data_IF_953096497859
#
_entry.id   IF_953096497859
#
_cell.length_a   1.000
_cell.length_b   1.000
_cell.length_c   1.000
_cell.angle_alpha   90.00
_cell.angle_beta   90.00
_cell.angle_gamma   90.00
#
_symmetry.space_group_name_H-M   'P 1'
#
loop_
_entity.id
_entity.type
_entity.pdbx_description
1 polymer ?
#
# COMPACT_ATOMS: atom_id res chain seq x y z
N UNK A 1 -22.46 18.61 -12.38
CA UNK A 1 -21.76 19.30 -12.23
C UNK A 1 -21.24 20.22 -13.46
N UNK A 2 -21.14 19.42 -14.57
CA UNK A 2 -20.72 19.99 -16.27
C UNK A 2 -22.06 20.86 -16.88
N UNK A 3 -22.73 21.33 -16.78
CA UNK A 3 -23.82 21.87 -17.20
C UNK A 3 -23.84 23.41 -16.32
N UNK A 4 -23.60 23.29 -15.19
CA UNK A 4 -23.35 24.40 -14.01
C UNK A 4 -22.42 25.13 -13.94
N UNK A 5 -20.89 24.74 -15.08
CA UNK A 5 -19.60 25.03 -14.82
C UNK A 5 -19.78 25.74 -16.43
N UNK A 6 -20.52 24.62 -17.61
CA UNK A 6 -21.16 25.41 -18.82
C UNK A 6 -21.42 26.83 -18.93
N UNK A 7 -22.62 26.83 -18.76
CA UNK A 7 -23.58 28.01 -18.26
C UNK A 7 -22.62 29.12 -17.47
N UNK A 8 -21.91 29.28 -16.44
CA UNK A 8 -21.33 29.96 -16.02
C UNK A 8 -20.14 30.77 -16.79
N UNK A 9 -19.38 29.57 -18.00
CA UNK A 9 -18.70 29.84 -18.94
C UNK A 9 -19.10 31.24 -19.83
N UNK A 10 -20.43 30.51 -19.84
CA UNK A 10 -21.04 31.76 -21.28
C UNK A 10 -21.17 32.82 -20.51
N UNK A 11 -21.88 33.06 -19.08
CA UNK A 11 -22.44 34.11 -18.64
C UNK A 11 -21.10 35.16 -18.44
N UNK A 12 -20.00 34.76 -18.33
CA UNK A 12 -18.29 35.22 -18.27
C UNK A 12 -17.72 36.19 -19.23
N UNK A 13 -18.28 34.91 -20.51
CA UNK A 13 -18.19 35.57 -21.83
C UNK A 13 -18.52 36.94 -22.41
N UNK A 14 -20.53 36.78 -22.27
CA UNK A 14 -21.16 37.43 -22.09
C UNK A 14 -21.01 38.90 -21.57
N UNK A 15 -20.23 38.89 -20.13
CA UNK A 15 -20.02 39.92 -19.37
C UNK A 15 -18.65 40.29 -20.28
N UNK A 16 -18.11 39.96 -20.47
CA UNK A 16 -16.45 40.71 -21.43
C UNK A 16 -16.79 41.53 -22.63
N UNK A 17 -18.05 41.66 -22.70
CA UNK A 17 -18.40 41.84 -24.24
C UNK A 17 -17.79 41.05 -25.10
N UNK A 18 -17.86 39.77 -25.08
CA UNK A 18 -17.98 38.92 -26.35
C UNK A 18 -19.53 38.74 -27.19
N UNK A 19 -19.19 39.26 -28.62
CA UNK A 19 -20.58 38.59 -28.78
C UNK A 19 -21.04 37.38 -28.64
N UNK A 20 -22.24 36.86 -28.69
CA UNK A 20 -23.15 35.62 -28.33
C UNK A 20 -22.64 34.52 -28.90
N UNK A 21 -22.58 34.91 -30.07
CA UNK A 21 -22.03 33.52 -31.33
C UNK A 21 -20.73 33.02 -31.02
N UNK A 22 -19.70 33.95 -30.82
CA UNK A 22 -18.04 33.77 -30.28
C UNK A 22 -17.56 32.78 -29.10
N UNK A 23 -19.46 33.61 -28.38
CA UNK A 23 -19.09 32.64 -26.65
C UNK A 23 -19.54 31.44 -26.96
N UNK A 24 -20.69 31.24 -27.57
CA UNK A 24 -20.97 29.75 -27.82
C UNK A 24 -20.22 28.86 -28.23
N UNK A 25 -19.21 29.37 -29.78
CA UNK A 25 -18.07 28.68 -30.13
C UNK A 25 -17.22 28.02 -29.03
N UNK A 26 -16.71 28.92 -28.18
CA UNK A 26 -15.58 29.26 -27.54
C UNK A 26 -16.15 27.41 -26.20
N UNK A 27 -17.67 27.98 -25.68
CA UNK A 27 -18.42 26.88 -25.43
C UNK A 27 -18.00 26.05 -26.03
N UNK A 28 -18.53 25.46 -26.93
CA UNK A 28 -18.75 24.16 -27.56
C UNK A 28 -17.52 23.99 -28.11
N UNK A 29 -16.51 24.29 -28.32
CA UNK A 29 -14.87 24.18 -27.92
C UNK A 29 -14.35 23.39 -26.64
N UNK A 30 -14.86 24.07 -25.48
CA UNK A 30 -14.30 23.35 -24.60
C UNK A 30 -15.41 22.73 -23.51
N UNK A 31 -16.49 22.35 -24.24
CA UNK A 31 -17.61 21.34 -24.15
C UNK A 31 -16.77 19.78 -24.41
N UNK A 32 -16.67 19.79 -26.04
CA UNK A 32 -16.24 19.12 -26.81
C UNK A 32 -14.71 17.95 -25.95
N UNK A 33 -13.49 19.62 -25.89
CA UNK A 33 -12.22 19.07 -25.01
C UNK A 33 -12.42 18.21 -23.90
N UNK A 34 -13.67 18.91 -23.09
CA UNK A 34 -13.82 18.13 -21.81
C UNK A 34 -14.62 16.72 -22.19
N UNK A 35 -15.59 16.35 -23.03
CA UNK A 35 -15.88 15.10 -23.61
C UNK A 35 -15.33 13.86 -23.74
N UNK A 36 -14.16 14.77 -24.70
CA UNK A 36 -12.83 13.97 -25.18
C UNK A 36 -11.85 13.24 -24.10
N UNK A 37 -11.42 14.65 -22.70
CA UNK A 37 -11.28 14.30 -22.00
C UNK A 37 -11.69 13.33 -20.95
N UNK A 38 -13.36 13.33 -20.56
CA UNK A 38 -13.85 12.38 -20.28
C UNK A 38 -13.61 10.71 -20.65
N UNK A 39 -13.90 10.68 -22.51
CA UNK A 39 -13.80 9.49 -22.85
C UNK A 39 -12.42 8.93 -22.84
N UNK A 40 -11.47 9.41 -22.49
CA UNK A 40 -10.18 8.96 -22.97
C UNK A 40 -9.80 8.94 -20.98
N UNK A 41 -10.55 9.08 -19.88
CA UNK A 41 -10.17 8.22 -18.73
C UNK A 41 -11.38 7.59 -17.86
N UNK A 42 -10.53 6.34 -17.50
CA UNK A 42 -11.89 5.86 -16.47
C UNK A 42 -11.50 6.25 -14.89
N UNK A 43 -12.72 6.15 -14.25
CA UNK A 43 -12.54 6.22 -12.63
C UNK A 43 -12.33 5.05 -12.66
N UNK A 44 -11.03 4.76 -11.59
CA UNK A 44 -10.34 3.39 -11.01
C UNK A 44 -11.01 3.41 -9.76
N UNK A 45 -11.70 2.25 -8.95
CA UNK A 45 -11.80 2.67 -7.40
C UNK A 45 -10.76 1.50 -6.79
N UNK A 46 -10.29 2.16 -5.68
CA UNK A 46 -9.24 1.62 -5.22
C UNK A 46 -9.66 1.55 -3.85
N UNK A 47 -9.28 -0.32 -3.77
CA UNK A 47 -9.70 -0.64 -1.96
C UNK A 47 -8.81 -1.04 -1.47
N UNK A 48 -8.34 -1.00 -0.01
CA UNK A 48 -7.37 -1.75 0.96
C UNK A 48 -7.87 -2.02 2.08
N UNK A 49 -7.00 -3.33 2.06
CA UNK A 49 -7.69 -3.91 3.71
C UNK A 49 -6.53 -4.60 4.25
N UNK A 50 -6.43 -4.32 5.53
CA UNK A 50 -5.04 -4.40 6.17
C UNK A 50 -4.51 -3.19 6.47
N UNK A 51 -3.14 -3.11 6.65
CA UNK A 51 -2.02 -2.11 6.27
C UNK A 51 -0.67 -1.49 5.88
N UNK A 52 -1.37 -1.45 4.41
CA UNK A 52 -0.40 -0.83 3.15
C UNK A 52 -1.26 0.47 2.48
N UNK A 53 -0.61 0.66 1.60
CA UNK A 53 -1.23 1.68 0.82
C UNK A 53 -0.59 1.33 -0.81
N UNK A 54 -1.94 1.67 -2.48
CA UNK A 54 -1.63 1.54 -3.35
C UNK A 54 -0.90 2.58 -3.82
N UNK A 55 -0.07 3.01 -5.15
CA UNK A 55 0.56 4.12 -5.86
C UNK A 55 0.06 3.98 -7.27
N UNK A 56 -1.00 4.76 -7.75
CA UNK A 56 -0.85 5.11 -9.21
C UNK A 56 -0.81 6.48 -9.50
N UNK A 57 0.11 6.65 -11.11
CA UNK A 57 0.10 7.88 -11.29
C UNK A 57 0.71 8.97 -10.13
N UNK A 58 1.55 8.22 -9.50
CA UNK A 58 2.53 8.80 -8.39
C UNK A 58 1.36 9.68 -7.29
N UNK A 59 0.45 9.19 -7.10
CA UNK A 59 -1.02 9.12 -6.09
C UNK A 59 -0.37 8.08 -5.09
N UNK A 60 -0.42 8.57 -3.62
CA UNK A 60 -0.38 7.29 -2.67
C UNK A 60 -1.84 7.31 -2.53
N UNK A 61 -2.50 5.96 -2.18
CA UNK A 61 -4.17 5.57 -2.20
C UNK A 61 -4.20 4.54 -0.74
N UNK A 62 -5.22 5.20 0.25
CA UNK A 62 -5.80 4.44 1.27
C UNK A 62 -7.02 3.24 0.85
N UNK A 63 -7.19 3.51 -0.51
CA UNK A 63 -8.96 3.81 -0.96
C UNK A 63 -9.68 4.69 -1.48
N UNK A 64 -10.41 5.27 -1.85
CA UNK A 64 -10.61 6.30 -2.84
C UNK A 64 -11.03 5.41 -4.10
N UNK A 65 -11.32 6.89 -5.26
CA UNK A 65 -11.17 6.50 -6.51
C UNK A 65 -10.09 6.97 -7.47
N UNK A 66 -9.40 7.20 -8.64
CA UNK A 66 -8.35 7.74 -8.99
C UNK A 66 -8.81 7.42 -10.67
N UNK A 67 -8.27 8.81 -10.86
CA UNK A 67 -8.46 8.73 -12.48
C UNK A 67 -7.38 8.06 -13.34
N UNK A 68 -7.48 7.23 -14.53
CA UNK A 68 -6.68 6.51 -15.07
C UNK A 68 -6.91 6.45 -16.66
N UNK A 69 -5.80 6.82 -17.50
CA UNK A 69 -6.56 6.77 -18.98
C UNK A 69 -6.51 5.03 -19.39
N UNK A 70 -7.62 5.34 -20.37
CA UNK A 70 -8.43 4.06 -20.81
C UNK A 70 -8.00 3.51 -21.88
N UNK A 71 -7.51 2.44 -21.92
CA UNK A 71 -6.87 1.64 -23.12
C UNK A 71 -5.42 1.34 -22.80
N UNK A 72 -4.66 2.57 -21.95
CA UNK A 72 -2.91 2.44 -21.28
C UNK A 72 -3.11 1.45 -20.66
N UNK A 73 -1.65 0.94 -20.50
CA UNK A 73 -1.37 -0.10 -19.00
C UNK A 73 -1.04 1.03 -18.16
N UNK A 74 -1.65 0.72 -16.74
CA UNK A 74 -1.72 1.08 -15.54
C UNK A 74 -0.42 0.34 -14.66
N UNK A 75 0.54 1.31 -14.01
CA UNK A 75 1.06 0.82 -13.16
C UNK A 75 0.89 1.02 -12.04
N UNK A 76 0.44 -0.02 -11.31
CA UNK A 76 -0.59 -0.29 -9.88
C UNK A 76 0.71 -0.45 -8.96
N UNK A 77 1.60 0.08 -8.14
CA UNK A 77 2.64 -0.01 -6.93
C UNK A 77 1.77 -0.42 -5.96
N UNK A 78 1.72 -1.71 -5.41
CA UNK A 78 1.67 -1.97 -4.00
C UNK A 78 2.66 -2.18 -2.92
N UNK A 79 2.41 -1.23 -1.48
CA UNK A 79 3.55 -0.67 -0.58
C UNK A 79 2.79 -1.19 1.10
N UNK A 80 3.12 -3.02 1.24
CA UNK A 80 2.78 -2.98 2.54
C UNK A 80 3.51 -1.89 3.77
N UNK A 81 2.50 -1.70 4.63
CA UNK A 81 3.59 -1.54 5.98
C UNK A 81 4.62 -1.97 6.60
N UNK A 82 5.33 -1.52 7.01
CA UNK A 82 5.98 -2.32 8.29
C UNK A 82 5.72 -3.54 9.08
N UNK A 83 6.03 -4.80 9.00
CA UNK A 83 5.55 -5.79 9.20
C UNK A 83 4.42 -6.49 8.73
N UNK A 84 4.29 -6.10 7.06
CA UNK A 84 2.79 -6.32 6.74
C UNK A 84 3.48 -7.17 5.46
N UNK A 85 2.79 -7.81 4.57
CA UNK A 85 2.75 -8.34 3.41
C UNK A 85 1.49 -8.45 2.01
N UNK A 86 2.15 -8.36 1.02
CA UNK A 86 0.80 -8.53 0.06
C UNK A 86 0.59 -9.73 -0.08
N UNK A 87 -1.23 -10.00 0.65
CA UNK A 87 -1.47 -11.10 1.04
C UNK A 87 -3.01 -11.75 -0.31
N UNK A 88 -3.26 -10.50 -0.93
CA UNK A 88 -4.40 -10.34 -2.04
C UNK A 88 -4.36 -9.79 -2.82
N UNK A 89 -4.41 -9.62 -4.45
CA UNK A 89 -4.91 -8.99 -5.19
C UNK A 89 -6.05 -9.02 -6.33
N UNK A 90 -7.03 -8.25 -6.15
CA UNK A 90 -8.16 -8.77 -6.79
C UNK A 90 -8.10 -7.58 -8.06
N UNK A 91 -8.87 -7.48 -9.10
CA UNK A 91 -8.92 -6.47 -10.30
C UNK A 91 -10.17 -7.00 -11.00
N UNK A 92 -10.82 -5.90 -10.79
CA UNK A 92 -12.60 -5.97 -11.24
C UNK A 92 -13.32 -7.50 -10.61
N UNK A 93 -12.62 -8.00 -9.49
CA UNK A 93 -13.30 -8.69 -8.84
C UNK A 93 -12.66 -9.82 -8.84
N UNK A 94 -11.76 -10.59 -9.60
CA UNK A 94 -11.03 -11.36 -10.09
C UNK A 94 -9.56 -11.33 -9.61
N UNK A 95 -9.40 -12.41 -8.05
CA UNK A 95 -8.18 -12.81 -7.87
C UNK A 95 -7.22 -12.93 -8.79
N UNK A 96 -5.96 -12.32 -8.54
CA UNK A 96 -5.10 -12.52 -9.67
C UNK A 96 -3.87 -13.37 -9.07
N UNK A 97 -3.89 -14.31 -9.93
CA UNK A 97 -3.23 -15.77 -9.85
C UNK A 97 -2.25 -16.16 -10.73
N UNK A 98 -1.36 -17.15 -10.53
CA UNK A 98 -0.19 -17.57 -11.82
C UNK A 98 -0.75 -17.76 -13.25
N UNK A 99 -2.16 -18.67 -12.53
CA UNK A 99 -2.87 -19.03 -13.69
C UNK A 99 -3.70 -18.25 -14.59
N UNK A 100 -4.35 -17.19 -14.14
CA UNK A 100 -4.57 -16.11 -14.63
C UNK A 100 -3.90 -14.61 -14.92
N UNK A 101 -3.39 -14.29 -14.55
CA UNK A 101 -2.54 -13.21 -14.71
C UNK A 101 -1.00 -13.74 -14.30
N UNK A 102 -0.38 -14.24 -14.98
CA UNK A 102 1.48 -14.63 -15.21
C UNK A 102 2.17 -13.38 -14.17
N UNK A 103 2.40 -12.44 -15.76
CA UNK A 103 2.81 -11.23 -15.53
C UNK A 103 2.37 -10.73 -14.71
N UNK A 104 1.43 -9.87 -13.98
CA UNK A 104 1.10 -9.49 -13.37
C UNK A 104 1.38 -10.28 -11.48
N UNK A 105 1.90 -11.64 -11.64
CA UNK A 105 1.82 -11.83 -10.51
C UNK A 105 3.88 -12.23 -10.43
N UNK A 106 4.49 -12.60 -11.73
CA UNK A 106 5.96 -12.07 -11.60
C UNK A 106 6.23 -10.59 -11.22
N UNK A 107 5.61 -9.55 -11.45
CA UNK A 107 5.98 -8.33 -11.39
C UNK A 107 5.57 -8.05 -10.28
N UNK A 108 4.72 -8.25 -9.76
CA UNK A 108 4.43 -8.32 -7.80
C UNK A 108 5.18 -8.32 -7.02
N UNK A 109 6.21 -9.52 -7.27
CA UNK A 109 7.44 -9.82 -6.57
C UNK A 109 7.98 -8.81 -6.18
N UNK A 110 8.42 -7.83 -7.48
CA UNK A 110 8.74 -6.50 -7.21
C UNK A 110 8.36 -5.58 -6.74
N UNK A 111 6.71 -5.55 -5.77
CA UNK A 111 5.70 -4.69 -5.43
C UNK A 111 4.99 -3.72 -6.46
N UNK A 112 4.92 -4.23 -7.80
CA UNK A 112 3.83 -3.59 -8.50
C UNK A 112 3.58 -4.41 -9.72
N UNK A 113 2.30 -4.61 -10.37
CA UNK A 113 1.55 -4.89 -11.73
C UNK A 113 0.85 -3.85 -12.28
N UNK A 114 1.55 -4.46 -13.73
CA UNK A 114 1.17 -3.37 -14.88
C UNK A 114 -0.70 -4.18 -15.30
N UNK A 115 -1.36 -2.82 -15.62
CA UNK A 115 -2.73 -3.53 -15.83
C UNK A 115 -3.53 -2.53 -16.69
N UNK A 116 -4.37 -2.81 -17.95
CA UNK A 116 -5.18 -2.16 -18.96
C UNK A 116 -6.36 -1.70 -18.24
N UNK A 117 -6.88 -0.79 -17.85
CA UNK A 117 -8.43 -0.31 -17.71
C UNK A 117 -9.20 0.51 -18.73
N UNK A 118 -10.42 -0.19 -18.86
CA UNK A 118 -11.49 -0.01 -20.34
C UNK A 118 -11.89 0.50 -19.74
N UNK A 119 -12.63 1.98 -20.20
CA UNK A 119 -13.73 2.99 -20.13
C UNK A 119 -14.83 1.85 -20.21
N UNK A 120 -15.47 1.06 -20.86
CA UNK A 120 -16.52 0.48 -21.62
C UNK A 120 -16.78 -0.18 -19.98
N UNK A 121 -15.92 -0.14 -18.90
CA UNK A 121 -16.98 -1.20 -17.39
C UNK A 121 -16.31 -0.15 -16.17
N UNK A 122 -17.26 -1.09 -15.29
CA UNK A 122 -16.64 -0.67 -13.72
C UNK A 122 -15.24 -0.93 -13.49
N UNK A 123 -14.21 -0.41 -13.24
CA UNK A 123 -13.19 -0.70 -12.75
C UNK A 123 -12.29 -0.39 -11.42
N UNK A 124 -12.06 -2.07 -10.86
CA UNK A 124 -11.64 -1.91 -9.15
C UNK A 124 -10.62 -2.66 -9.10
N UNK A 125 -9.71 -1.97 -8.09
CA UNK A 125 -8.05 -2.80 -7.83
C UNK A 125 -8.30 -2.81 -6.39
N UNK A 126 -8.65 -4.00 -6.01
CA UNK A 126 -8.47 -4.32 -4.13
C UNK A 126 -6.97 -4.86 -4.10
N UNK A 127 -6.44 -4.51 -2.96
CA UNK A 127 -5.27 -5.43 -2.78
C UNK A 127 -5.26 -5.38 -1.10
N UNK A 128 -5.08 -6.56 -0.39
CA UNK A 128 -5.08 -7.10 1.24
C UNK A 128 -4.19 -7.86 1.62
N UNK A 129 -3.57 -6.53 3.05
CA UNK A 129 -2.50 -6.61 3.61
C UNK A 129 -2.55 -7.54 4.48
N UNK A 130 -1.86 -8.93 4.97
CA UNK A 130 -1.75 -9.17 5.63
C UNK A 130 -0.88 -9.11 6.98
N UNK A 131 -0.66 -9.02 7.95
CA UNK A 131 0.52 -8.65 8.91
C UNK A 131 1.20 -10.46 9.00
N UNK A 132 2.59 -9.81 8.56
CA UNK A 132 3.97 -11.00 8.80
C UNK A 132 3.77 -11.92 10.32
N UNK A 133 3.28 -12.70 10.83
CA UNK A 133 3.27 -14.11 11.72
C UNK A 133 4.98 -14.02 12.08
N UNK A 134 5.38 -13.03 12.74
CA UNK A 134 6.62 -13.52 13.33
C UNK A 134 6.08 -13.94 14.96
N UNK A 135 6.53 -15.46 14.61
CA UNK A 135 5.87 -16.26 15.87
C UNK A 135 7.32 -16.11 16.93
N UNK A 136 7.15 -15.74 17.86
CA UNK A 136 7.72 -15.21 18.50
C UNK A 136 7.29 -15.82 20.19
N UNK A 137 8.41 -16.64 20.84
CA UNK A 137 8.69 -16.82 22.29
C UNK A 137 9.01 -16.56 23.15
N UNK A 138 8.53 -16.33 24.40
CA UNK A 138 9.21 -15.75 25.32
C UNK A 138 10.38 -16.58 26.39
N UNK A 139 11.01 -15.63 26.60
CA UNK A 139 12.23 -17.18 27.53
C UNK A 139 11.85 -15.83 28.86
N UNK A 140 11.55 -16.86 29.82
CA UNK A 140 11.93 -16.45 30.99
C UNK A 140 13.00 -15.96 31.81
N UNK A 141 13.93 -15.20 32.17
CA UNK A 141 15.57 -14.99 32.44
C UNK A 141 15.04 -14.65 33.92
N UNK A 142 15.87 -15.40 34.82
CA UNK A 142 16.21 -15.27 36.05
C UNK A 142 17.90 -14.98 36.16
N UNK A 143 18.07 -14.31 36.56
CA UNK A 143 19.52 -14.49 37.26
C UNK A 143 19.64 -14.45 39.01
N UNK A 144 20.90 -15.09 39.40
CA UNK A 144 20.66 -15.11 40.70
C UNK A 144 22.30 -14.66 41.16
N UNK A 145 22.60 -13.81 42.17
CA UNK A 145 24.13 -13.30 42.66
C UNK A 145 24.57 -11.89 41.68
N UNK A 146 25.73 -11.55 41.32
CA UNK A 146 26.15 -10.60 41.11
C UNK A 146 26.06 -11.14 39.60
N UNK A 147 26.02 -9.96 38.19
CA UNK A 147 26.33 -10.51 37.02
C UNK A 147 24.87 -10.26 36.11
N UNK A 148 25.30 -10.42 34.94
CA UNK A 148 24.19 -9.94 33.93
C UNK A 148 24.26 -11.31 32.66
N UNK A 149 22.82 -11.46 31.87
CA UNK A 149 22.86 -12.40 31.08
C UNK A 149 22.83 -11.35 29.80
N UNK A 150 23.09 -11.73 28.82
CA UNK A 150 22.91 -10.96 26.96
C UNK A 150 22.33 -11.97 26.13
N UNK A 151 21.46 -11.53 25.62
CA UNK A 151 20.53 -12.03 25.00
C UNK A 151 20.31 -11.12 23.61
N UNK A 152 20.02 -11.39 22.50
CA UNK A 152 19.56 -10.17 21.27
C UNK A 152 20.46 -8.98 21.65
N UNK A 153 21.42 -9.53 21.94
CA UNK A 153 22.08 -7.71 22.45
C UNK A 153 21.74 -7.45 23.57
N UNK A 154 20.50 -7.70 24.45
CA UNK A 154 19.81 -7.00 25.86
C UNK A 154 20.47 -7.88 26.63
N UNK A 155 21.40 -6.61 27.31
CA UNK A 155 21.87 -7.34 29.08
C UNK A 155 20.42 -7.27 29.91
N UNK A 156 20.62 -8.27 30.48
CA UNK A 156 19.55 -8.67 31.60
C UNK A 156 19.42 -9.17 33.09
N UNK A 157 19.34 -8.23 33.82
CA UNK A 157 19.09 -9.00 34.99
C UNK A 157 18.04 -10.30 35.95
N UNK A 158 17.42 -10.61 34.82
CA UNK A 158 15.79 -10.85 34.91
C UNK A 158 15.05 -10.18 34.52
N UNK A 159 13.72 -10.87 34.17
CA UNK A 159 12.71 -10.73 33.23
C UNK A 159 12.77 -10.95 32.06
N UNK A 160 11.67 -10.82 31.14
CA UNK A 160 11.19 -12.05 29.81
C UNK A 160 11.79 -10.89 29.02
N UNK A 161 12.29 -12.04 27.68
CA UNK A 161 12.89 -11.33 26.43
C UNK A 161 11.57 -12.15 25.31
N UNK A 162 11.24 -11.42 23.84
CA UNK A 162 11.03 -12.27 22.91
C UNK A 162 12.28 -12.84 22.04
N UNK A 163 12.34 -14.15 21.44
CA UNK A 163 13.06 -14.20 20.35
C UNK A 163 12.39 -14.98 19.51
N UNK A 164 12.67 -15.32 18.61
CA UNK A 164 11.85 -16.05 17.32
C UNK A 164 11.76 -17.73 17.62
N UNK A 165 10.47 -18.04 17.22
CA UNK A 165 10.51 -19.17 17.88
C UNK A 165 11.09 -20.37 16.56
N UNK A 166 12.08 -21.33 17.20
CA UNK A 166 12.11 -22.14 15.96
C UNK A 166 13.91 -21.73 15.73
N UNK A 167 13.86 -20.44 16.33
CA UNK A 167 15.83 -20.48 15.78
C UNK A 167 16.21 -20.64 17.05
N UNK A 168 17.75 -20.69 17.07
CA UNK A 168 19.16 -20.43 17.83
C UNK A 168 18.89 -19.39 18.44
N UNK A 169 18.71 -19.56 19.76
CA UNK A 169 18.92 -18.39 20.66
C UNK A 169 20.49 -18.23 21.44
N UNK A 170 21.90 -17.56 20.77
CA UNK A 170 23.08 -17.56 21.35
C UNK A 170 22.71 -16.76 23.05
N UNK A 171 23.08 -17.36 24.02
CA UNK A 171 23.03 -16.41 25.78
C UNK A 171 24.38 -16.50 26.01
N UNK A 172 24.55 -15.12 26.35
CA UNK A 172 26.08 -14.78 27.00
C UNK A 172 25.66 -14.62 28.31
N UNK A 173 26.33 -14.83 29.32
CA UNK A 173 26.66 -14.85 30.33
C UNK A 173 28.01 -13.90 31.55
N UNK A 174 27.61 -13.02 31.61
CA UNK A 174 29.03 -12.24 32.20
C UNK A 174 28.81 -12.17 33.58
N UNK A 175 29.48 -13.01 34.36
CA UNK A 175 29.57 -12.38 35.94
C UNK A 175 30.38 -11.05 36.14
N UNK A 176 30.34 -10.51 37.40
CA UNK A 176 30.81 -9.25 37.87
C UNK A 176 31.81 -9.50 38.18
N UNK A 177 32.85 -8.53 38.39
CA UNK A 177 34.43 -8.37 38.74
C UNK A 177 34.27 -9.64 40.15
N UNK A 178 35.33 -10.68 40.26
CA UNK A 178 35.31 -11.22 41.65
C UNK A 178 34.03 -11.88 41.70
N UNK A 179 33.31 -12.27 40.66
CA UNK A 179 32.09 -13.63 40.70
C UNK A 179 32.57 -14.63 39.52
N UNK A 180 32.30 -15.51 39.60
CA UNK A 180 32.34 -16.45 38.39
C UNK A 180 30.87 -17.45 38.58
N UNK A 181 30.65 -18.05 37.19
CA UNK A 181 29.56 -18.93 36.74
C UNK A 181 29.82 -20.15 37.80
N UNK A 182 28.57 -20.07 38.57
CA UNK A 182 28.54 -21.50 39.78
C UNK A 182 27.40 -22.50 38.30
N UNK A 183 26.56 -22.20 37.89
CA UNK A 183 25.31 -22.72 37.41
C UNK A 183 24.51 -22.00 36.08
N UNK A 184 23.85 -22.85 35.23
CA UNK A 184 23.19 -22.09 34.20
C UNK A 184 22.26 -23.57 34.28
N UNK A 185 20.92 -23.37 34.49
CA UNK A 185 19.65 -24.22 33.74
C UNK A 185 18.63 -23.79 32.60
N UNK A 186 18.36 -24.07 32.04
CA UNK A 186 17.52 -24.59 30.38
C UNK A 186 16.39 -25.28 30.69
N UNK A 187 15.09 -24.69 31.18
CA UNK A 187 13.77 -25.81 31.05
C UNK A 187 12.87 -24.91 29.78
#
# INVERSE_FOLDING_TARGET
MKKKLIMALIVALSAQGMETVYAQDIVDTVENRIEVQEANYASLKVITEGKGSVSINGQTLTGGDVSVKTGESVRVKVNPAEGYKVDKVEVNGIVLTKDNAPSAMESLVNGYFDYTFWGDQANSVKVTFAKVETNQTTLKVTTEGKGSVEINGQTLTGGDVSVKTGESVRVKVNPAEGYKVDKVEVN
#
